data_IF_516042564479
#
_entry.id   IF_516042564479
#
_cell.length_a   1.000
_cell.length_b   1.000
_cell.length_c   1.000
_cell.angle_alpha   90.00
_cell.angle_beta   90.00
_cell.angle_gamma   90.00
#
_symmetry.space_group_name_H-M   'P 1'
#
loop_
_entity.id
_entity.type
_entity.pdbx_description
1 polymer ?
#
# COMPACT_ATOMS: atom_id res chain seq x y z
N UNK A 1 -20.32 62.92 -3.82
CA UNK A 1 -21.52 63.61 -2.65
C UNK A 1 -22.91 62.40 -2.79
N UNK A 2 -23.01 62.20 -1.68
CA UNK A 2 -24.41 61.74 -0.50
C UNK A 2 -24.05 59.84 -1.17
N UNK A 3 -23.59 59.19 0.23
CA UNK A 3 -24.83 59.19 1.17
C UNK A 3 -25.68 59.16 1.45
N UNK A 4 -27.04 57.99 1.32
CA UNK A 4 -28.29 57.84 2.11
C UNK A 4 -28.24 56.26 2.33
N UNK A 5 -27.77 55.69 3.86
CA UNK A 5 -28.13 55.80 4.92
C UNK A 5 -30.35 55.64 4.82
N UNK A 6 -29.97 54.06 5.57
CA UNK A 6 -31.09 53.38 6.17
C UNK A 6 -30.46 51.96 6.84
N UNK A 7 -30.31 52.03 8.06
CA UNK A 7 -30.62 50.83 8.83
C UNK A 7 -31.81 50.85 8.96
N UNK A 8 -32.36 49.59 9.22
CA UNK A 8 -33.48 48.79 9.70
C UNK A 8 -33.59 47.14 10.13
N UNK A 9 -33.27 46.31 10.95
CA UNK A 9 -33.58 45.61 11.29
C UNK A 9 -34.72 44.46 10.71
N UNK A 10 -34.45 43.21 10.69
CA UNK A 10 -35.31 41.79 11.01
C UNK A 10 -35.03 40.57 10.63
N UNK A 11 -34.07 39.47 11.18
CA UNK A 11 -34.95 38.65 11.83
C UNK A 11 -35.15 37.30 11.09
N UNK A 12 -35.08 36.45 11.05
CA UNK A 12 -35.69 34.93 11.09
C UNK A 12 -36.94 35.04 9.97
N UNK A 13 -36.81 34.01 8.97
CA UNK A 13 -37.36 33.07 8.59
C UNK A 13 -36.87 31.84 7.58
N UNK A 14 -36.85 30.65 7.64
CA UNK A 14 -36.89 29.10 6.62
C UNK A 14 -37.83 29.45 5.54
N UNK A 15 -37.60 29.18 4.55
CA UNK A 15 -38.26 27.94 3.69
C UNK A 15 -38.89 29.16 2.29
N UNK A 16 -38.65 28.46 1.01
CA UNK A 16 -39.26 28.26 -0.24
C UNK A 16 -38.62 27.59 -0.93
N UNK A 17 -38.17 26.42 -1.06
CA UNK A 17 -38.97 25.75 -2.74
C UNK A 17 -38.32 26.14 -3.69
N UNK A 18 -37.94 25.62 -4.64
CA UNK A 18 -38.29 25.08 -5.58
C UNK A 18 -37.24 24.00 -6.33
N UNK A 19 -38.30 23.09 -6.33
CA UNK A 19 -37.59 21.59 -7.61
C UNK A 19 -37.11 22.46 -9.08
N UNK A 20 -36.28 22.22 -10.08
CA UNK A 20 -35.85 21.89 -11.24
C UNK A 20 -35.93 23.02 -12.25
N UNK A 21 -35.18 23.32 -13.23
CA UNK A 21 -34.62 22.81 -14.39
C UNK A 21 -33.54 23.23 -15.08
N UNK A 22 -32.98 22.20 -15.28
CA UNK A 22 -32.06 22.51 -16.66
C UNK A 22 -30.59 23.50 -16.63
N UNK A 23 -29.45 23.41 -16.35
CA UNK A 23 -28.36 23.42 -17.64
C UNK A 23 -26.89 22.44 -17.04
N UNK A 24 -26.26 21.81 -17.91
CA UNK A 24 -25.39 21.10 -17.68
C UNK A 24 -24.20 21.95 -17.33
N UNK A 25 -23.07 22.01 -15.73
CA UNK A 25 -21.87 22.37 -16.39
C UNK A 25 -21.51 21.73 -14.91
N UNK A 26 -20.26 21.67 -15.39
CA UNK A 26 -19.07 20.48 -14.65
C UNK A 26 -18.57 21.11 -13.84
N UNK A 27 -18.66 20.84 -12.30
CA UNK A 27 -17.52 20.61 -11.43
C UNK A 27 -17.65 19.40 -10.55
N UNK A 28 -16.58 18.51 -10.65
CA UNK A 28 -16.07 17.86 -9.60
C UNK A 28 -16.88 17.70 -8.45
N UNK A 29 -17.50 16.37 -7.57
CA UNK A 29 -17.77 16.22 -6.21
C UNK A 29 -16.18 15.50 -5.89
N UNK A 30 -15.60 16.59 -4.91
CA UNK A 30 -14.53 16.35 -4.07
C UNK A 30 -15.15 15.62 -3.03
N UNK A 31 -15.23 14.06 -3.18
CA UNK A 31 -15.22 13.34 -2.05
C UNK A 31 -13.82 14.31 -1.01
N UNK A 32 -14.60 14.36 0.04
CA UNK A 32 -13.69 15.17 1.29
C UNK A 32 -13.79 13.82 1.68
N UNK A 33 -12.26 13.23 1.70
CA UNK A 33 -11.77 12.08 2.49
C UNK A 33 -11.18 12.91 3.84
N UNK A 34 -12.47 12.65 4.72
CA UNK A 34 -11.97 13.19 6.47
C UNK A 34 -10.19 12.19 6.62
N UNK A 35 -9.28 13.06 6.28
CA UNK A 35 -8.12 12.34 7.09
C UNK A 35 -8.34 12.24 8.61
N UNK A 36 -8.88 11.41 9.32
CA UNK A 36 -8.74 11.62 11.07
C UNK A 36 -7.38 10.88 11.31
N UNK A 37 -6.57 11.89 11.81
CA UNK A 37 -5.50 12.15 12.42
C UNK A 37 -5.78 11.84 13.68
N UNK A 38 -5.71 10.20 14.11
CA UNK A 38 -6.54 10.21 15.78
C UNK A 38 -5.23 10.15 16.29
N UNK A 39 -4.84 11.61 17.02
CA UNK A 39 -4.22 12.35 18.23
C UNK A 39 -4.46 11.22 19.19
N UNK A 40 -3.20 10.11 19.28
CA UNK A 40 -2.84 9.76 20.83
C UNK A 40 -2.40 10.50 21.45
N UNK A 41 -3.41 10.91 22.39
CA UNK A 41 -3.25 11.96 23.52
C UNK A 41 -3.39 10.65 24.53
N UNK A 42 -2.42 10.01 25.24
CA UNK A 42 -2.30 9.27 26.58
C UNK A 42 -2.12 10.55 27.49
N UNK A 43 -3.33 10.46 28.05
CA UNK A 43 -3.23 11.76 29.54
C UNK A 43 -2.51 10.47 30.44
N UNK A 44 -1.32 10.52 31.13
CA UNK A 44 -0.85 9.48 32.15
C UNK A 44 -1.24 10.64 32.86
N UNK A 45 -2.46 10.38 33.95
CA UNK A 45 -2.70 10.98 35.28
C UNK A 45 -1.99 9.82 36.29
N UNK A 46 -0.63 10.31 36.68
CA UNK A 46 -0.72 9.77 37.66
C UNK A 46 -0.44 10.57 39.20
N UNK A 47 -2.04 10.02 39.67
CA UNK A 47 -2.25 10.07 41.03
C UNK A 47 -1.11 9.51 42.24
N UNK A 48 -0.29 10.57 42.76
CA UNK A 48 0.72 10.91 43.37
C UNK A 48 0.00 11.07 44.86
N UNK A 49 -0.81 10.09 45.40
CA UNK A 49 -1.46 10.91 46.88
C UNK A 49 -0.25 10.54 48.58
N UNK A 50 0.65 11.66 48.21
CA UNK A 50 1.52 11.92 49.09
C UNK A 50 0.81 12.29 50.64
N UNK A 51 0.19 11.68 51.59
CA UNK A 51 -0.25 12.43 52.86
C UNK A 51 1.42 12.62 53.43
N UNK A 52 1.62 13.43 53.34
CA UNK A 52 2.72 14.22 54.39
C UNK A 52 2.01 13.84 56.02
N UNK A 53 2.25 13.22 56.45
CA UNK A 53 1.98 12.42 58.28
C UNK A 53 2.73 13.25 59.10
N UNK A 54 3.37 14.07 59.35
CA UNK A 54 4.22 14.78 60.02
C UNK A 54 3.13 14.60 61.25
N UNK A 55 4.16 13.97 62.42
CA UNK A 55 3.33 14.21 63.67
C UNK A 55 4.64 15.21 64.76
N UNK A 56 3.86 15.50 65.70
CA UNK A 56 4.35 16.51 66.40
C UNK A 56 5.96 16.27 66.60
N UNK A 57 6.85 17.06 66.82
CA UNK A 57 8.01 17.05 68.07
C UNK A 57 9.17 15.90 67.72
N UNK A 58 10.20 17.07 67.07
CA UNK A 58 11.66 16.07 66.90
C UNK A 58 11.75 15.39 65.07
N UNK A 59 12.75 16.01 64.65
CA UNK A 59 13.44 15.62 63.48
C UNK A 59 12.37 14.80 61.96
N UNK A 60 12.36 15.82 61.76
CA UNK A 60 12.38 15.71 60.21
C UNK A 60 13.59 15.10 59.58
N UNK A 61 14.27 14.42 59.20
CA UNK A 61 15.02 13.88 58.91
C UNK A 61 14.75 13.77 57.15
N UNK A 62 15.34 14.86 56.34
CA UNK A 62 14.92 14.66 54.88
C UNK A 62 15.63 13.41 54.10
N UNK A 63 15.28 12.56 54.48
CA UNK A 63 15.42 11.44 53.49
C UNK A 63 14.69 11.61 52.42
N UNK A 64 15.33 12.47 51.46
CA UNK A 64 14.21 12.36 49.68
C UNK A 64 14.92 11.18 49.26
N UNK A 65 15.38 9.54 49.62
CA UNK A 65 15.84 9.10 48.49
C UNK A 65 14.36 8.70 47.46
N UNK A 66 14.81 9.23 46.36
CA UNK A 66 14.02 9.22 45.61
C UNK A 66 14.81 7.23 44.91
N UNK A 67 13.76 6.96 45.20
CA UNK A 67 13.29 5.60 45.22
C UNK A 67 12.87 5.56 43.18
N UNK A 68 13.80 5.93 42.42
CA UNK A 68 13.07 5.61 41.38
C UNK A 68 13.39 4.33 40.53
N UNK A 69 13.22 3.30 41.03
CA UNK A 69 12.93 2.06 40.27
C UNK A 69 11.19 2.04 39.65
N UNK A 70 11.43 3.07 38.41
CA UNK A 70 10.51 2.39 37.70
C UNK A 70 10.55 0.94 36.99
N UNK A 71 9.97 0.28 37.50
CA UNK A 71 9.63 -0.84 36.68
C UNK A 71 8.82 -1.06 35.82
N UNK A 72 9.48 -0.64 34.63
CA UNK A 72 8.88 -0.32 33.35
C UNK A 72 8.35 -2.17 33.32
N UNK A 73 7.43 -2.82 33.55
CA UNK A 73 6.18 -3.80 33.14
C UNK A 73 6.59 -3.77 31.79
N UNK A 74 7.22 -3.90 31.05
CA UNK A 74 7.21 -4.33 29.42
C UNK A 74 5.47 -4.65 29.14
N UNK A 75 5.24 -3.56 28.72
CA UNK A 75 3.75 -3.44 27.65
C UNK A 75 4.31 -4.56 26.65
N UNK A 76 3.88 -5.74 27.20
CA UNK A 76 3.71 -6.36 25.92
C UNK A 76 2.78 -5.60 25.16
N UNK A 77 3.00 -4.38 24.18
CA UNK A 77 2.54 -3.72 22.75
C UNK A 77 1.61 -5.47 22.74
N UNK A 78 0.41 -5.40 22.49
CA UNK A 78 0.02 -6.28 21.29
C UNK A 78 0.70 -5.75 19.81
N UNK A 79 1.67 -6.43 19.72
CA UNK A 79 1.90 -6.17 18.14
C UNK A 79 0.88 -6.77 17.08
N UNK A 80 -0.14 -6.07 16.87
CA UNK A 80 -0.82 -6.38 15.69
C UNK A 80 0.54 -6.71 15.02
N UNK A 81 0.03 -8.34 14.90
CA UNK A 81 0.58 -9.04 13.32
C UNK A 81 0.83 -8.40 12.45
N UNK A 82 1.83 -7.60 12.18
CA UNK A 82 1.90 -7.16 10.82
C UNK A 82 1.59 -8.04 9.66
N UNK A 83 0.42 -7.61 8.88
CA UNK A 83 0.16 -8.83 8.20
C UNK A 83 1.29 -8.34 6.97
N UNK A 84 2.21 -8.84 6.53
CA UNK A 84 3.08 -8.69 5.69
C UNK A 84 2.57 -9.63 4.09
N UNK A 85 2.50 -8.96 3.60
CA UNK A 85 1.48 -9.06 2.05
C UNK A 85 3.14 -9.90 1.48
N UNK A 86 3.43 -10.73 0.51
CA UNK A 86 3.86 -11.66 0.07
C UNK A 86 3.37 -11.63 -1.97
N UNK A 87 4.19 -11.00 -2.79
CA UNK A 87 4.21 -11.47 -3.70
C UNK A 87 5.15 -12.48 -4.43
N UNK A 88 4.95 -13.78 -5.23
CA UNK A 88 5.56 -14.69 -5.45
C UNK A 88 5.61 -14.04 -7.47
N UNK A 89 6.89 -13.42 -7.63
CA UNK A 89 7.03 -13.46 -9.32
C UNK A 89 7.53 -14.16 -10.09
N UNK A 90 6.86 -15.28 -10.63
CA UNK A 90 6.95 -16.62 -11.26
C UNK A 90 7.82 -16.19 -12.87
N UNK A 91 9.18 -16.35 -12.92
CA UNK A 91 9.17 -16.21 -14.53
C UNK A 91 9.40 -17.77 -15.74
N UNK A 92 8.44 -17.90 -16.71
CA UNK A 92 9.06 -19.01 -17.22
C UNK A 92 9.14 -18.71 -18.65
N UNK A 93 9.94 -19.25 -19.11
CA UNK A 93 10.75 -18.94 -20.81
C UNK A 93 10.39 -20.27 -21.53
N UNK A 94 9.10 -19.79 -22.90
CA UNK A 94 8.79 -21.25 -23.71
C UNK A 94 9.57 -20.53 -24.91
N UNK A 95 9.71 -21.90 -25.78
CA UNK A 95 9.95 -21.85 -27.41
C UNK A 95 8.93 -22.79 -27.96
N UNK A 96 8.53 -22.01 -28.91
CA UNK A 96 7.22 -23.02 -29.79
C UNK A 96 8.06 -22.73 -31.22
N UNK A 97 7.27 -23.88 -32.30
CA UNK A 97 7.67 -23.63 -33.70
C UNK A 97 6.72 -22.51 -34.61
N UNK A 98 6.78 -21.62 -35.34
CA UNK A 98 6.31 -20.80 -35.87
C UNK A 98 4.98 -21.58 -36.39
N UNK A 99 5.63 -22.90 -37.00
CA UNK A 99 4.54 -23.75 -38.29
C UNK A 99 3.85 -24.92 -37.27
N UNK A 100 4.20 -24.53 -35.85
CA UNK A 100 3.66 -25.80 -34.80
C UNK A 100 3.64 -24.96 -33.38
N UNK A 101 2.79 -24.59 -33.27
CA UNK A 101 2.54 -23.73 -31.85
C UNK A 101 2.08 -24.95 -30.65
N UNK A 102 1.35 -26.16 -31.20
CA UNK A 102 1.15 -26.98 -29.86
C UNK A 102 2.82 -27.55 -29.40
N UNK A 103 3.72 -27.53 -30.34
CA UNK A 103 4.93 -28.78 -29.75
C UNK A 103 5.91 -27.36 -28.78
N UNK A 104 5.88 -27.72 -27.77
CA UNK A 104 7.02 -26.72 -26.78
C UNK A 104 8.28 -27.68 -27.14
N UNK A 105 9.37 -26.67 -27.57
CA UNK A 105 10.89 -27.01 -28.11
C UNK A 105 11.81 -26.50 -26.87
N UNK A 106 12.78 -26.77 -26.89
CA UNK A 106 14.24 -26.34 -26.02
C UNK A 106 14.12 -24.94 -26.64
N UNK A 107 14.70 -23.70 -25.98
CA UNK A 107 15.11 -22.59 -26.49
C UNK A 107 16.37 -22.32 -26.95
N UNK A 108 16.73 -22.46 -28.42
CA UNK A 108 18.06 -22.31 -28.86
C UNK A 108 18.73 -20.97 -28.34
N UNK A 109 19.85 -20.98 -28.31
CA UNK A 109 21.12 -19.98 -27.57
C UNK A 109 20.71 -19.89 -25.76
N UNK A 110 19.78 -20.59 -25.89
CA UNK A 110 19.96 -20.69 -23.80
C UNK A 110 19.48 -19.29 -23.36
N UNK A 111 18.19 -18.89 -23.81
CA UNK A 111 17.47 -18.14 -23.41
C UNK A 111 16.26 -18.52 -22.00
N UNK A 112 17.08 -17.97 -21.06
CA UNK A 112 16.90 -18.36 -19.92
C UNK A 112 15.79 -17.35 -18.96
N UNK A 113 15.32 -17.68 -18.02
CA UNK A 113 14.49 -16.68 -17.08
C UNK A 113 15.50 -15.38 -16.74
N UNK A 114 16.82 -15.84 -16.06
CA UNK A 114 17.45 -14.83 -15.87
C UNK A 114 18.00 -13.60 -16.84
N UNK A 115 17.63 -13.73 -18.20
CA UNK A 115 18.16 -13.25 -18.96
C UNK A 115 17.27 -11.46 -18.75
N UNK A 116 15.94 -11.69 -18.54
CA UNK A 116 14.75 -10.62 -18.45
C UNK A 116 15.01 -10.45 -16.80
N UNK A 117 15.08 -8.59 -16.62
CA UNK A 117 14.67 -7.65 -15.98
C UNK A 117 13.08 -7.73 -14.90
N UNK A 118 12.39 -7.69 -14.40
CA UNK A 118 11.06 -8.01 -13.94
C UNK A 118 11.24 -6.88 -12.65
N UNK A 119 10.24 -5.58 -13.17
CA UNK A 119 9.98 -4.73 -12.29
C UNK A 119 8.78 -4.59 -12.11
N UNK A 120 8.71 -4.52 -10.64
CA UNK A 120 7.49 -4.34 -9.59
C UNK A 120 7.10 -2.95 -8.94
N UNK A 121 6.02 -2.42 -9.16
CA UNK A 121 6.01 -1.09 -8.70
C UNK A 121 4.46 -1.23 -7.91
N UNK A 122 4.29 -0.12 -7.15
CA UNK A 122 3.32 -0.10 -5.94
C UNK A 122 3.66 -0.27 -4.56
N UNK A 123 2.95 0.03 -3.72
CA UNK A 123 2.88 0.28 -2.34
C UNK A 123 4.25 -0.64 -1.40
N UNK A 124 5.28 0.14 -1.90
CA UNK A 124 6.66 -0.15 -1.57
C UNK A 124 7.27 -1.66 -1.71
N UNK A 125 7.38 -2.48 -2.84
CA UNK A 125 7.99 -3.25 -3.29
C UNK A 125 9.33 -3.62 -2.51
N UNK A 126 9.97 -5.03 -2.49
CA UNK A 126 11.03 -5.37 -1.75
C UNK A 126 11.38 -6.62 -1.83
N UNK A 127 12.09 -6.92 -3.07
CA UNK A 127 12.53 -6.11 -4.24
C UNK A 127 11.54 -5.25 -5.11
N UNK A 128 11.88 -4.48 -5.57
CA UNK A 128 11.13 -3.50 -6.38
C UNK A 128 11.82 -3.94 -7.51
N UNK A 129 12.98 -4.65 -8.03
CA UNK A 129 13.78 -4.88 -9.47
C UNK A 129 14.86 -6.23 -9.11
N UNK A 130 14.55 -7.12 -10.34
CA UNK A 130 15.34 -8.63 -9.77
C UNK A 130 15.34 -8.81 -11.32
N UNK A 131 16.42 -10.11 -11.36
CA UNK A 131 16.02 -10.87 -12.67
C UNK A 131 15.22 -12.08 -12.85
N UNK A 132 14.81 -12.71 -13.63
CA UNK A 132 13.46 -13.23 -12.98
C UNK A 132 14.13 -14.87 -13.20
N UNK A 133 12.97 -16.10 -12.56
CA UNK A 133 13.50 -17.03 -12.15
C UNK A 133 12.58 -17.85 -12.19
N UNK A 134 12.57 -19.19 -12.67
CA UNK A 134 11.47 -20.15 -12.95
C UNK A 134 11.01 -20.96 -11.58
N UNK A 135 12.05 -20.85 -10.40
CA UNK A 135 11.59 -20.84 -9.22
C UNK A 135 10.44 -19.25 -8.52
N UNK A 136 10.76 -18.66 -9.09
CA UNK A 136 9.98 -17.41 -8.43
C UNK A 136 10.76 -16.52 -7.39
N UNK A 137 10.55 -15.34 -7.32
CA UNK A 137 11.05 -14.14 -6.43
C UNK A 137 10.00 -14.02 -5.56
N UNK A 138 10.29 -13.84 -4.57
CA UNK A 138 9.68 -13.58 -2.86
C UNK A 138 9.67 -11.89 -3.25
N UNK A 139 8.57 -11.22 -2.99
CA UNK A 139 8.62 -9.66 -3.43
C UNK A 139 7.82 -9.36 -1.95
N UNK A 140 8.28 -8.52 -1.12
CA UNK A 140 7.60 -8.28 0.32
C UNK A 140 6.95 -6.65 -0.24
N UNK A 141 5.77 -6.52 -0.48
CA UNK A 141 5.01 -5.27 -0.88
C UNK A 141 3.98 -5.26 0.05
N UNK A 142 3.57 -4.24 -0.15
CA UNK A 142 2.06 -3.28 0.63
C UNK A 142 0.58 -3.51 0.41
N UNK A 143 -0.13 -3.37 1.29
CA UNK A 143 -1.46 -3.33 0.33
C UNK A 143 -2.02 -2.79 -0.31
N UNK A 144 -2.82 -3.06 -1.63
CA UNK A 144 -3.20 -2.33 -2.58
C UNK A 144 -2.75 -2.52 -4.57
N UNK A 145 -3.09 -2.18 -5.10
CA UNK A 145 -2.68 -2.06 -6.36
C UNK A 145 -1.22 -2.37 -6.69
N UNK A 146 -0.55 -3.15 -7.27
CA UNK A 146 1.05 -3.46 -7.92
C UNK A 146 0.69 -3.49 -9.23
N UNK A 147 2.01 -3.18 -9.89
CA UNK A 147 2.14 -3.68 -11.44
C UNK A 147 3.63 -4.56 -11.45
N UNK A 148 3.68 -5.87 -12.30
CA UNK A 148 4.35 -6.33 -12.42
C UNK A 148 5.13 -6.34 -13.99
N UNK A 149 6.19 -5.51 -14.24
CA UNK A 149 6.72 -5.08 -15.51
C UNK A 149 8.14 -6.15 -16.17
N UNK A 150 7.85 -6.21 -17.44
CA UNK A 150 9.31 -6.69 -17.72
C UNK A 150 10.00 -6.07 -19.10
N UNK A 151 11.22 -5.65 -19.22
CA UNK A 151 11.68 -5.05 -20.48
C UNK A 151 12.10 -5.68 -21.39
N UNK A 152 11.46 -5.60 -22.54
CA UNK A 152 11.08 -6.40 -23.35
C UNK A 152 12.06 -5.67 -24.73
N UNK A 153 12.80 -6.77 -25.34
CA UNK A 153 13.85 -6.28 -26.36
C UNK A 153 14.15 -7.03 -27.71
N UNK A 154 12.98 -8.04 -27.93
CA UNK A 154 13.36 -8.82 -29.14
C UNK A 154 11.88 -8.90 -30.09
N UNK A 155 11.94 -8.85 -31.23
CA UNK A 155 10.95 -9.66 -32.04
C UNK A 155 10.64 -11.21 -31.82
N UNK A 156 8.95 -11.51 -32.08
CA UNK A 156 8.22 -12.86 -31.90
C UNK A 156 8.13 -13.40 -30.72
N UNK A 157 8.89 -12.14 -29.80
CA UNK A 157 8.31 -12.50 -28.16
C UNK A 157 6.81 -11.83 -27.63
N UNK A 158 5.84 -13.22 -27.26
CA UNK A 158 4.88 -12.64 -26.82
C UNK A 158 4.75 -13.21 -25.48
N UNK A 159 4.19 -12.36 -24.47
CA UNK A 159 4.33 -12.39 -22.87
C UNK A 159 3.20 -11.85 -22.52
N UNK A 160 2.61 -12.77 -21.67
CA UNK A 160 1.53 -13.49 -21.40
C UNK A 160 1.55 -13.32 -19.49
N UNK A 161 0.50 -12.98 -18.67
CA UNK A 161 0.06 -13.09 -17.50
C UNK A 161 -0.48 -13.65 -16.82
N UNK A 162 -0.42 -14.41 -15.57
CA UNK A 162 -1.26 -15.02 -15.38
C UNK A 162 -1.58 -15.28 -13.58
N UNK A 163 -2.25 -16.10 -13.14
CA UNK A 163 -2.39 -16.28 -11.52
C UNK A 163 -2.98 -14.96 -10.86
N UNK A 164 -2.63 -14.11 -10.34
CA UNK A 164 -3.21 -13.18 -9.59
C UNK A 164 -2.70 -11.75 -10.03
N UNK A 165 -2.08 -11.94 -11.04
CA UNK A 165 -1.98 -10.60 -11.90
C UNK A 165 -2.76 -10.84 -13.45
N UNK A 166 -3.38 -9.87 -13.65
CA UNK A 166 -4.13 -9.81 -15.21
C UNK A 166 -2.95 -8.90 -15.66
N UNK A 167 -2.93 -10.01 -17.15
CA UNK A 167 -2.64 -8.35 -18.78
C UNK A 167 -3.17 -7.83 -18.84
N UNK A 168 -2.23 -6.14 -18.63
CA UNK A 168 -3.12 -4.94 -18.97
C UNK A 168 -2.54 -4.44 -20.09
N UNK A 169 -0.96 -4.49 -20.64
CA UNK A 169 -0.61 -4.18 -21.49
C UNK A 169 0.83 -5.07 -22.00
N UNK A 170 1.63 -5.10 -23.31
CA UNK A 170 2.70 -5.64 -23.28
C UNK A 170 3.32 -5.66 -22.74
N UNK A 171 3.94 -6.27 -22.09
CA UNK A 171 4.94 -7.39 -20.85
C UNK A 171 4.70 -6.38 -19.66
N UNK A 172 2.97 -6.27 -19.02
CA UNK A 172 2.64 -5.36 -18.19
C UNK A 172 1.72 -5.94 -17.94
N UNK A 173 1.87 -6.83 -16.31
CA UNK A 173 0.16 -7.32 -15.56
C UNK A 173 0.17 -6.54 -14.45
N UNK A 174 -0.83 -6.44 -14.15
CA UNK A 174 -1.62 -5.61 -12.56
C UNK A 174 -2.35 -6.56 -11.76
N UNK A 175 -2.67 -6.38 -10.56
CA UNK A 175 -2.96 -6.27 -9.42
C UNK A 175 -3.36 -5.99 -8.17
N UNK A 176 -4.13 -6.83 -7.25
CA UNK A 176 -3.89 -6.01 -6.27
C UNK A 176 -4.16 -6.77 -5.25
N UNK A 177 -3.36 -6.63 -4.30
CA UNK A 177 -3.30 -7.66 -2.86
C UNK A 177 -3.99 -7.02 -1.34
N UNK A 178 -4.46 -7.98 -0.95
CA UNK A 178 -5.12 -7.50 0.37
C UNK A 178 -4.78 -7.76 1.62
N UNK A 179 -4.82 -7.52 2.79
CA UNK A 179 -3.95 -7.64 4.07
C UNK A 179 -3.74 -9.37 4.38
N UNK A 180 -3.01 -9.52 4.68
CA UNK A 180 -2.32 -10.77 5.18
C UNK A 180 -2.47 -12.06 3.63
N UNK A 181 -2.76 -11.46 2.27
CA UNK A 181 -2.23 -12.20 1.29
C UNK A 181 -0.49 -12.53 0.90
N UNK A 182 -1.19 -13.72 0.34
CA UNK A 182 0.29 -14.14 -0.43
C UNK A 182 -0.41 -14.82 -1.60
N UNK A 183 0.54 -13.60 -2.66
CA UNK A 183 -0.35 -13.70 -4.23
C UNK A 183 0.95 -14.81 -5.25
N UNK A 184 0.58 -14.63 -6.00
CA UNK A 184 1.51 -15.41 -7.11
C UNK A 184 1.03 -14.99 -9.14
N UNK A 185 2.27 -14.15 -8.97
CA UNK A 185 1.91 -13.40 -10.52
C UNK A 185 2.81 -13.96 -11.47
N UNK A 186 2.45 -15.08 -12.42
CA UNK A 186 3.46 -15.73 -13.58
C UNK A 186 3.53 -14.87 -15.08
N UNK A 187 4.79 -14.50 -15.09
CA UNK A 187 5.31 -13.95 -16.54
C UNK A 187 5.66 -15.57 -17.46
N UNK A 188 4.87 -14.99 -17.95
CA UNK A 188 5.47 -16.23 -19.45
C UNK A 188 6.01 -15.42 -20.63
N UNK A 189 6.70 -15.72 -21.20
CA UNK A 189 7.86 -15.27 -22.12
C UNK A 189 7.95 -16.79 -23.42
N UNK A 190 7.04 -16.12 -24.33
CA UNK A 190 6.92 -17.41 -25.91
C UNK A 190 7.75 -16.59 -26.64
N UNK A 191 8.65 -17.83 -27.29
CA UNK A 191 9.41 -17.23 -28.38
C UNK A 191 9.40 -18.13 -29.47
N UNK A 192 8.60 -17.66 -30.72
CA UNK A 192 8.25 -18.17 -31.97
C UNK A 192 9.40 -18.07 -32.47
N UNK A 193 9.82 -19.52 -32.96
CA UNK A 193 11.33 -20.07 -33.58
C UNK A 193 10.57 -20.46 -35.36
N UNK A 194 11.42 -19.67 -36.31
CA UNK A 194 11.12 -20.28 -37.70
C UNK A 194 12.12 -21.10 -37.42
N UNK A 195 11.91 -22.20 -38.28
CA UNK A 195 12.55 -23.90 -38.68
C UNK A 195 13.43 -23.75 -39.89
N UNK A 196 13.81 -22.32 -40.56
CA UNK A 196 14.01 -22.75 -41.81
C UNK A 196 15.54 -22.46 -41.79
#
# INVERSE_FOLDING_TARGET
MNLKNWMIFAVLSFGIVALVMSSYNSTFQSAFIKTYAQENEAEVEANIEQENKCKKDSECENENELNNQLSITNITQTQTAESQTTLNVIKIVRCELLNDREQQIPCPGGIVPEAFTIIVEGNNPSPSQFQGSEEGTIVTIGVGGYTVSETADSEGLLTDFSGDCTQTGPHIGEGNIAEGEEQTCTVTNTFLIDST
#
